data_IF_918198066106
#
_entry.id   IF_918198066106
#
_cell.length_a   1.000
_cell.length_b   1.000
_cell.length_c   1.000
_cell.angle_alpha   90.00
_cell.angle_beta   90.00
_cell.angle_gamma   90.00
#
_symmetry.space_group_name_H-M   'P 1'
#
loop_
_entity.id
_entity.type
_entity.pdbx_description
1 polymer ?
#
# COMPACT_ATOMS: atom_id res chain seq x y z
N UNK A 1 6.62 -25.88 -2.38
CA UNK A 1 6.26 -24.42 -1.19
C UNK A 1 5.89 -23.25 -1.75
N UNK A 2 4.52 -22.85 -1.86
CA UNK A 2 3.97 -21.51 -1.96
C UNK A 2 5.09 -20.24 -1.59
N UNK A 3 5.61 -19.66 -2.52
CA UNK A 3 6.69 -18.67 -1.95
C UNK A 3 5.17 -17.74 -2.06
N UNK A 4 4.89 -17.64 -0.48
CA UNK A 4 4.15 -15.92 -0.56
C UNK A 4 4.36 -14.71 -1.09
N UNK A 5 3.92 -14.23 -1.74
CA UNK A 5 4.26 -13.45 -2.61
C UNK A 5 4.50 -11.94 -1.29
N UNK A 6 6.10 -11.13 -1.22
CA UNK A 6 5.83 -10.52 -0.51
C UNK A 6 4.76 -9.42 0.10
N UNK A 7 4.05 -9.34 1.27
CA UNK A 7 3.64 -8.05 1.41
C UNK A 7 3.76 -6.69 0.31
N UNK A 8 4.50 -5.88 0.56
CA UNK A 8 5.02 -5.01 -0.55
C UNK A 8 5.09 -5.52 -2.10
N UNK A 9 5.04 -6.61 -2.13
CA UNK A 9 5.24 -6.73 -4.44
C UNK A 9 3.67 -6.42 -4.13
N UNK A 10 2.84 -7.24 -3.03
CA UNK A 10 1.40 -6.97 -3.62
C UNK A 10 0.67 -5.65 -3.42
N UNK A 11 1.02 -5.33 -2.19
CA UNK A 11 0.34 -3.66 -2.01
C UNK A 11 1.07 -2.64 -3.43
N UNK A 12 2.48 -2.81 -3.75
CA UNK A 12 2.57 -2.03 -4.91
C UNK A 12 2.06 -2.42 -5.94
N UNK A 13 1.99 -3.87 -6.49
CA UNK A 13 0.98 -4.31 -7.50
C UNK A 13 -0.37 -3.56 -7.74
N UNK A 14 -1.30 -2.98 -6.27
CA UNK A 14 -2.28 -3.00 -6.07
C UNK A 14 -2.70 -1.07 -6.41
N UNK A 15 -1.64 -0.91 -6.14
CA UNK A 15 -1.06 0.68 -6.05
C UNK A 15 -1.09 0.90 -7.48
N UNK A 16 -0.32 0.33 -8.51
CA UNK A 16 0.15 1.29 -9.84
C UNK A 16 -0.92 0.98 -10.32
N UNK A 17 -2.48 0.31 -10.63
CA UNK A 17 -3.89 0.77 -11.04
C UNK A 17 -4.51 1.93 -10.67
N UNK A 18 -4.00 2.45 -9.19
CA UNK A 18 -4.98 3.31 -8.82
C UNK A 18 -3.77 4.49 -8.54
N UNK A 19 -4.47 5.93 -8.81
CA UNK A 19 -3.41 7.30 -8.96
C UNK A 19 -3.50 8.07 -7.70
N UNK A 20 -4.51 7.42 -6.41
CA UNK A 20 -4.77 7.58 -5.10
C UNK A 20 -5.84 6.37 -4.56
N UNK A 21 -5.77 5.67 -3.81
CA UNK A 21 -6.06 4.65 -3.38
C UNK A 21 -6.67 4.92 -1.35
N UNK A 22 -7.79 5.05 -1.27
CA UNK A 22 -8.09 4.77 0.30
C UNK A 22 -7.29 3.40 1.14
N UNK A 23 -7.02 3.65 2.23
CA UNK A 23 -6.56 2.96 3.27
C UNK A 23 -7.49 1.36 2.79
N UNK A 24 -8.75 1.68 3.36
CA UNK A 24 -9.83 0.71 3.20
C UNK A 24 -10.16 -0.34 1.74
N UNK A 25 -9.71 0.71 0.71
CA UNK A 25 -9.88 0.02 -0.38
C UNK A 25 -8.95 -0.91 -0.90
N UNK A 26 -7.57 -0.77 -0.37
CA UNK A 26 -6.49 -1.31 -0.62
C UNK A 26 -6.70 -2.58 0.34
N UNK A 27 -7.17 -2.40 1.36
CA UNK A 27 -7.34 -3.82 2.77
C UNK A 27 -8.15 -4.95 1.73
N UNK A 28 -9.70 -3.84 1.39
CA UNK A 28 -10.30 -5.01 0.48
C UNK A 28 -10.33 -5.93 -0.72
N UNK A 29 -8.94 -5.31 -1.36
CA UNK A 29 -8.35 -5.64 -2.22
C UNK A 29 -6.92 -6.81 -1.77
N UNK A 30 -6.62 -6.76 -0.82
CA UNK A 30 -5.78 -7.62 -0.27
C UNK A 30 -5.72 -8.96 0.49
N UNK A 31 -7.07 -9.50 1.12
CA UNK A 31 -8.05 -10.01 1.85
C UNK A 31 -6.79 -11.23 2.02
N UNK A 32 -5.79 -11.26 2.03
CA UNK A 32 -4.97 -12.57 2.27
C UNK A 32 -4.06 -12.12 2.88
N UNK A 33 -3.71 -10.70 3.51
CA UNK A 33 -2.99 -10.03 4.25
C UNK A 33 -3.83 -9.84 6.29
N UNK A 34 -3.66 -9.70 6.87
CA UNK A 34 -4.32 -8.72 7.66
C UNK A 34 -3.97 -7.12 7.72
N UNK A 35 -4.89 -6.71 8.49
CA UNK A 35 -5.14 -4.85 8.10
C UNK A 35 -3.65 -4.44 9.41
N UNK A 36 -3.42 -4.98 10.05
CA UNK A 36 -2.28 -4.62 10.45
C UNK A 36 -1.17 -4.44 9.59
N UNK A 37 -0.71 -6.07 9.20
CA UNK A 37 0.78 -6.01 8.23
C UNK A 37 0.44 -5.21 7.30
N UNK A 38 -0.43 -4.63 6.68
CA UNK A 38 -1.17 -3.84 5.33
C UNK A 38 -0.60 -2.88 6.34
N UNK A 39 -0.60 -2.32 6.84
CA UNK A 39 -0.80 -0.66 7.89
C UNK A 39 1.09 -0.61 7.79
N UNK A 40 1.46 -1.88 8.56
CA UNK A 40 2.31 -1.49 9.12
C UNK A 40 3.90 -1.74 7.46
N UNK A 41 3.40 -2.18 6.46
CA UNK A 41 4.08 -2.51 5.55
C UNK A 41 4.37 -1.02 4.41
N UNK A 42 2.94 -0.27 4.65
CA UNK A 42 2.44 1.17 4.20
C UNK A 42 3.18 1.63 4.69
N UNK A 43 3.24 1.81 5.67
CA UNK A 43 3.93 2.44 6.53
C UNK A 43 5.96 2.68 6.32
N UNK A 44 6.04 1.44 6.48
CA UNK A 44 7.58 1.41 6.03
C UNK A 44 7.71 1.87 4.97
N UNK A 45 7.29 1.36 3.81
CA UNK A 45 7.15 1.49 2.33
C UNK A 45 7.17 3.34 2.32
N UNK A 46 6.36 3.82 2.55
CA UNK A 46 6.36 5.71 3.11
C UNK A 46 7.63 6.23 3.80
N UNK A 47 8.24 5.02 4.69
CA UNK A 47 10.13 5.58 5.05
C UNK A 47 11.04 5.37 3.96
N UNK A 48 10.37 4.74 3.11
CA UNK A 48 11.44 4.26 2.40
C UNK A 48 11.14 5.16 0.82
N UNK A 49 10.59 6.13 1.09
CA UNK A 49 9.78 6.73 -0.14
C UNK A 49 9.10 6.36 -1.39
N UNK A 50 8.68 5.09 -1.18
CA UNK A 50 7.62 4.11 -2.27
C UNK A 50 6.56 4.32 -2.16
N UNK A 51 5.55 4.91 -1.32
CA UNK A 51 4.83 5.61 -1.56
C UNK A 51 4.15 6.54 -0.80
N UNK A 52 3.56 7.46 -1.06
CA UNK A 52 2.74 8.88 -0.25
C UNK A 52 1.99 8.70 0.64
N UNK A 53 1.58 9.00 1.61
CA UNK A 53 0.30 8.66 2.22
C UNK A 53 0.09 10.48 2.65
N UNK A 54 -1.35 10.72 2.04
CA UNK A 54 -1.59 11.36 2.58
C UNK A 54 -3.13 11.74 3.53
N UNK A 55 -2.91 12.41 4.52
CA UNK A 55 -3.87 12.02 5.54
C UNK A 55 -4.71 13.49 4.99
N UNK A 56 -6.08 12.40 5.52
CA UNK A 56 -7.54 13.32 5.54
C UNK A 56 -8.40 13.27 6.70
N UNK A 57 -9.71 13.73 7.11
CA UNK A 57 -10.15 13.57 7.96
C UNK A 57 -10.70 12.34 8.24
N UNK A 58 -10.41 11.65 9.07
CA UNK A 58 -10.82 9.92 9.46
C UNK A 58 -10.35 8.90 8.02
N UNK A 59 -9.51 9.04 7.40
CA UNK A 59 -9.43 8.55 6.58
C UNK A 59 -7.68 8.71 5.80
N UNK A 60 -7.03 7.90 5.31
CA UNK A 60 -6.03 8.33 4.39
C UNK A 60 -5.51 7.46 2.97
N UNK A 61 -5.27 8.21 2.20
CA UNK A 61 -4.85 7.69 0.71
C UNK A 61 -3.41 7.53 0.56
N UNK A 62 -3.07 6.32 -0.13
CA UNK A 62 -1.67 5.95 -0.29
C UNK A 62 -1.63 6.36 -2.37
N UNK A 63 -0.50 6.32 -2.44
CA UNK A 63 -0.18 6.48 -4.06
C UNK A 63 1.33 5.98 -3.95
N UNK A 64 1.73 5.36 -5.10
CA UNK A 64 3.10 5.28 -5.69
C UNK A 64 3.81 6.43 -5.84
N UNK A 65 5.23 6.70 -4.83
CA UNK A 65 5.75 7.97 -5.46
C UNK A 65 5.97 7.59 -7.02
N UNK A 66 6.20 8.70 -7.41
CA UNK A 66 6.72 8.31 -8.96
C UNK A 66 7.92 8.18 -8.75
N UNK A 67 8.60 7.29 -9.28
CA UNK A 67 9.96 7.03 -9.51
C UNK A 67 10.52 7.89 -10.60
N UNK A 68 11.21 9.37 -9.83
CA UNK A 68 11.88 10.20 -10.28
C UNK A 68 13.10 9.37 -11.03
N UNK A 69 12.89 9.04 -12.55
CA UNK A 69 14.14 8.98 -13.15
C UNK A 69 15.49 9.48 -13.05
#
# INVERSE_FOLDING_TARGET
MSTQRPISIRILELLQDSKECEFDALVARAPEFNVSDIYQEISRLGREGKVIITRGVGTFTIRQAAVVR
#
